data_IF_128310432660
#
_entry.id   IF_128310432660
#
_cell.length_a   1.000
_cell.length_b   1.000
_cell.length_c   1.000
_cell.angle_alpha   90.00
_cell.angle_beta   90.00
_cell.angle_gamma   90.00
#
_symmetry.space_group_name_H-M   'P 1'
#
loop_
_entity.id
_entity.type
_entity.pdbx_description
1 polymer ?
#
# COMPACT_ATOMS: atom_id res chain seq x y z
N UNK A 1 6.81 2.75 -10.94
CA UNK A 1 5.60 3.70 -10.38
C UNK A 1 6.02 4.84 -10.58
N UNK A 2 4.80 5.37 -11.00
CA UNK A 2 5.01 7.09 -10.98
C UNK A 2 3.79 7.18 -10.13
N UNK A 3 3.95 7.78 -8.91
CA UNK A 3 2.92 8.79 -8.33
C UNK A 3 2.93 10.28 -8.06
N UNK A 4 1.54 10.80 -8.46
CA UNK A 4 0.98 12.22 -8.74
C UNK A 4 0.33 12.38 -7.33
N UNK A 5 0.03 13.37 -6.51
CA UNK A 5 -0.55 13.77 -5.64
C UNK A 5 -1.77 14.31 -5.98
N UNK A 6 -3.04 14.48 -5.69
CA UNK A 6 -3.69 15.81 -6.13
C UNK A 6 -4.77 15.99 -4.99
N UNK A 7 -5.14 17.29 -4.04
CA UNK A 7 -5.49 17.17 -3.15
C UNK A 7 -7.45 17.63 -3.57
N UNK A 8 -7.93 17.43 -4.89
CA UNK A 8 -9.31 18.16 -5.16
C UNK A 8 -10.29 16.86 -5.77
N UNK A 9 -9.94 15.73 -5.28
CA UNK A 9 -11.01 14.72 -5.85
C UNK A 9 -11.54 14.13 -4.56
N UNK A 10 -12.83 13.52 -5.17
CA UNK A 10 -13.92 12.65 -4.22
C UNK A 10 -13.27 11.51 -3.54
N UNK A 11 -12.70 11.54 -2.09
CA UNK A 11 -12.13 10.49 -2.05
C UNK A 11 -12.67 9.50 -1.53
N UNK A 12 -12.46 8.34 -1.64
CA UNK A 12 -12.64 6.91 -1.55
C UNK A 12 -12.90 6.77 0.17
N UNK A 13 -13.77 5.91 -0.06
CA UNK A 13 -14.04 5.20 1.78
C UNK A 13 -12.89 5.13 2.24
N UNK A 14 -12.05 5.48 3.60
CA UNK A 14 -10.86 5.43 3.76
C UNK A 14 -11.45 4.32 5.44
N UNK A 15 -12.56 4.50 5.99
CA UNK A 15 -12.48 3.79 7.04
C UNK A 15 -12.11 2.40 7.49
N UNK A 16 -11.35 2.11 7.07
CA UNK A 16 -10.87 0.13 7.61
C UNK A 16 -9.27 0.55 8.25
N UNK A 17 -8.85 -0.53 8.31
CA UNK A 17 -7.84 -0.63 9.35
C UNK A 17 -6.57 0.42 8.86
N UNK A 18 -6.61 0.40 7.88
CA UNK A 18 -4.92 0.79 6.92
C UNK A 18 -5.48 2.50 6.27
N UNK A 19 -6.72 3.25 6.56
CA UNK A 19 -6.95 4.46 6.65
C UNK A 19 -7.01 4.72 4.91
N UNK A 20 -6.39 3.47 4.36
CA UNK A 20 -6.16 4.09 2.81
C UNK A 20 -7.60 3.23 2.21
N UNK A 21 -7.64 3.44 0.60
CA UNK A 21 -8.21 2.94 -0.36
C UNK A 21 -7.75 3.14 -1.47
N UNK A 22 -7.37 1.81 -2.23
CA UNK A 22 -6.96 1.71 -3.93
C UNK A 22 -8.04 1.41 -4.88
N UNK A 23 -7.96 2.14 -5.70
CA UNK A 23 -8.92 1.79 -6.70
C UNK A 23 -8.37 2.02 -8.37
N UNK A 24 -8.61 0.78 -8.73
CA UNK A 24 -7.91 0.84 -10.09
C UNK A 24 -8.73 1.40 -11.20
N UNK A 25 -8.38 2.14 -11.74
CA UNK A 25 -9.14 3.22 -12.55
C UNK A 25 -8.17 3.18 -14.04
N UNK A 26 -8.94 3.74 -15.19
CA UNK A 26 -8.36 3.39 -16.53
C UNK A 26 -7.90 4.78 -16.83
N UNK A 27 -7.11 5.57 -17.74
CA UNK A 27 -7.11 6.55 -18.12
C UNK A 27 -8.00 7.50 -18.94
N UNK A 28 -8.90 6.45 -19.25
CA UNK A 28 -10.29 7.02 -19.59
C UNK A 28 -10.81 8.17 -18.47
N UNK A 29 -10.78 7.72 -17.24
CA UNK A 29 -11.30 8.23 -16.13
C UNK A 29 -10.30 8.91 -15.14
N UNK A 30 -9.24 9.51 -15.97
CA UNK A 30 -8.47 10.78 -15.62
C UNK A 30 -7.99 11.96 -16.50
N UNK A 31 -9.46 12.79 -16.10
CA UNK A 31 -9.38 13.85 -16.81
C UNK A 31 -8.63 15.15 -15.85
N UNK A 32 -7.35 15.90 -16.45
CA UNK A 32 -6.73 16.79 -15.77
C UNK A 32 -5.08 16.61 -15.77
N UNK A 33 -4.33 15.37 -16.32
CA UNK A 33 -3.10 14.66 -16.03
C UNK A 33 -2.23 16.36 -16.67
N UNK A 34 -2.85 17.63 -16.07
CA UNK A 34 -1.56 18.69 -16.75
C UNK A 34 -1.50 20.23 -15.51
N UNK A 35 -2.19 19.68 -14.32
CA UNK A 35 -2.46 20.41 -13.50
C UNK A 35 -1.10 20.11 -12.36
N UNK A 36 -0.94 21.55 -11.71
CA UNK A 36 0.39 21.56 -10.85
C UNK A 36 0.30 20.38 -9.53
N UNK A 37 1.32 19.16 -9.72
CA UNK A 37 1.25 18.61 -8.31
C UNK A 37 2.61 18.27 -8.57
N UNK A 38 3.21 17.56 -6.97
CA UNK A 38 4.41 16.68 -7.31
C UNK A 38 4.37 15.48 -7.52
N UNK A 39 5.24 14.92 -8.63
CA UNK A 39 5.34 13.91 -9.07
C UNK A 39 6.79 13.04 -8.21
N UNK A 40 6.72 11.95 -8.18
CA UNK A 40 7.18 10.12 -7.35
C UNK A 40 7.53 9.55 -8.19
N UNK A 41 8.71 8.89 -8.36
CA UNK A 41 9.62 7.72 -9.34
C UNK A 41 9.65 7.18 -8.31
N UNK A 42 9.23 5.50 -8.15
CA UNK A 42 9.79 4.58 -7.84
C UNK A 42 10.27 3.33 -8.60
N UNK A 43 11.78 2.97 -8.73
CA UNK A 43 11.89 2.06 -9.39
C UNK A 43 11.40 0.54 -8.73
N UNK A 44 11.11 -0.69 -10.32
CA UNK A 44 10.96 -1.65 -9.41
C UNK A 44 11.06 -2.56 -8.83
N UNK A 45 10.26 -3.14 -7.74
CA UNK A 45 10.91 -3.93 -6.96
C UNK A 45 11.88 -3.08 -5.78
N UNK A 46 11.65 -2.20 -5.69
CA UNK A 46 11.61 -1.13 -4.65
C UNK A 46 10.34 -1.09 -3.17
N UNK A 47 10.61 -1.33 -2.52
CA UNK A 47 10.01 -1.08 -0.93
C UNK A 47 9.43 0.70 -1.22
N UNK A 48 8.41 1.06 -1.02
CA UNK A 48 7.95 2.59 -1.14
C UNK A 48 6.44 2.19 0.18
N UNK A 49 5.98 3.36 0.61
CA UNK A 49 5.00 3.79 0.93
C UNK A 49 4.66 4.90 1.12
N UNK A 50 3.55 5.19 1.24
CA UNK A 50 2.61 6.35 1.30
C UNK A 50 1.58 6.50 2.73
N UNK A 51 1.66 8.02 2.99
CA UNK A 51 1.31 8.49 4.45
C UNK A 51 0.93 9.87 4.61
N UNK A 52 -0.88 9.64 4.73
CA UNK A 52 -0.83 10.46 4.60
C UNK A 52 -1.00 11.85 6.54
N UNK A 53 0.19 12.67 6.74
CA UNK A 53 0.37 13.30 7.33
C UNK A 53 -0.82 14.87 7.92
N UNK A 54 -1.44 15.06 6.43
CA UNK A 54 -2.79 16.38 6.29
C UNK A 54 -3.33 15.99 7.17
N UNK A 55 -4.67 16.87 7.32
CA UNK A 55 -5.58 17.03 8.44
C UNK A 55 -6.85 16.68 7.73
N UNK A 56 -6.85 16.42 6.15
CA UNK A 56 -7.82 16.45 5.15
C UNK A 56 -7.41 14.95 4.40
N UNK A 57 -8.70 14.16 3.51
CA UNK A 57 -8.02 13.40 2.66
C UNK A 57 -7.46 13.95 1.97
N UNK A 58 -6.41 12.94 1.39
CA UNK A 58 -5.68 12.88 0.30
C UNK A 58 -5.95 12.44 -0.88
N UNK A 59 -5.97 12.43 -2.14
CA UNK A 59 -5.92 11.04 -3.24
C UNK A 59 -4.81 11.44 -4.11
N UNK A 60 -4.11 10.27 -4.49
CA UNK A 60 -2.72 9.61 -5.13
C UNK A 60 -3.43 9.01 -6.32
N UNK A 61 -2.76 9.40 -7.56
CA UNK A 61 -3.26 8.49 -8.82
C UNK A 61 -1.36 7.62 -9.02
N UNK A 62 -1.60 6.68 -9.46
CA UNK A 62 -0.15 5.96 -10.11
C UNK A 62 -0.62 5.24 -11.01
N UNK A 63 0.51 5.37 -11.94
CA UNK A 63 0.90 5.32 -13.25
C UNK A 63 1.94 4.23 -12.72
N UNK A 64 1.18 2.99 -13.74
CA UNK A 64 2.30 1.89 -13.88
C UNK A 64 2.57 1.09 -15.39
N UNK A 65 3.92 0.97 -15.39
CA UNK A 65 4.08 0.44 -16.54
C UNK A 65 3.82 -1.18 -16.83
N UNK A 66 3.08 -1.75 -16.49
CA UNK A 66 2.48 -3.07 -16.71
C UNK A 66 0.99 -3.16 -16.23
N UNK A 67 0.47 -3.64 -17.31
CA UNK A 67 -1.08 -4.34 -17.15
C UNK A 67 -1.37 -4.89 -16.05
N UNK A 68 -0.38 -6.33 -15.42
CA UNK A 68 -0.29 -6.59 -14.59
C UNK A 68 0.53 -6.40 -13.35
N UNK A 69 1.18 -4.98 -12.53
CA UNK A 69 1.98 -4.94 -12.03
C UNK A 69 2.23 -5.65 -10.63
N UNK A 70 0.93 -6.54 -10.16
CA UNK A 70 0.97 -7.12 -8.79
C UNK A 70 1.08 -5.52 -8.02
N UNK A 71 0.69 -5.79 -6.59
CA UNK A 71 0.90 -5.59 -5.18
C UNK A 71 1.09 -6.42 -4.28
N UNK A 72 2.33 -5.87 -3.47
CA UNK A 72 2.48 -7.18 -2.60
C UNK A 72 2.79 -6.15 -1.33
N UNK A 73 1.70 -6.20 -0.55
CA UNK A 73 1.39 -5.75 0.82
C UNK A 73 2.03 -6.60 2.18
N UNK A 74 3.51 -5.80 2.25
CA UNK A 74 4.90 -6.34 3.05
C UNK A 74 4.08 -7.26 4.64
N UNK A 75 3.13 -6.71 5.05
CA UNK A 75 2.33 -7.20 6.32
C UNK A 75 2.22 -8.60 6.02
N UNK A 76 1.01 -8.24 4.58
CA UNK A 76 0.31 -9.77 4.63
C UNK A 76 1.18 -10.87 3.63
N UNK A 77 2.39 -10.45 3.42
CA UNK A 77 3.48 -11.45 2.57
C UNK A 77 4.14 -12.19 3.97
N UNK A 78 4.29 -11.08 5.16
CA UNK A 78 4.78 -11.55 6.20
C UNK A 78 4.22 -12.35 7.18
N UNK A 79 2.76 -11.99 7.68
CA UNK A 79 2.16 -12.30 8.80
C UNK A 79 1.00 -12.40 7.88
N UNK A 80 0.58 -12.82 7.09
CA UNK A 80 -0.71 -13.48 6.53
C UNK A 80 -0.78 -14.27 5.03
N UNK A 81 0.21 -14.80 4.86
CA UNK A 81 0.76 -15.54 3.75
C UNK A 81 0.39 -16.78 4.04
N UNK A 82 -0.29 -17.36 2.99
CA UNK A 82 -1.03 -18.72 2.78
C UNK A 82 0.12 -19.79 1.83
N UNK A 83 0.48 -20.89 2.79
CA UNK A 83 0.44 -21.09 4.09
C UNK A 83 1.37 -20.18 5.17
N UNK A 84 1.31 -20.02 6.42
CA UNK A 84 2.07 -19.50 7.35
C UNK A 84 3.36 -19.72 7.25
N UNK A 85 4.37 -18.56 6.88
CA UNK A 85 5.23 -18.35 7.63
C UNK A 85 5.92 -19.06 8.56
N UNK A 86 6.98 -20.30 8.95
CA UNK A 86 7.25 -20.70 10.02
C UNK A 86 7.50 -19.32 11.29
N UNK A 87 7.26 -19.11 12.32
CA UNK A 87 7.20 -18.64 13.10
C UNK A 87 8.15 -18.20 13.79
N UNK A 88 9.62 -19.27 13.92
CA UNK A 88 10.66 -19.57 14.12
C UNK A 88 11.78 -18.93 13.17
N UNK A 89 11.47 -18.85 11.81
CA UNK A 89 11.98 -17.98 10.98
C UNK A 89 11.54 -16.73 11.15
N UNK A 90 10.69 -15.89 11.21
CA UNK A 90 9.85 -14.72 11.60
C UNK A 90 10.75 -14.28 12.93
N UNK A 91 10.76 -14.85 14.08
CA UNK A 91 11.67 -14.68 15.24
C UNK A 91 13.37 -14.25 14.89
N UNK A 92 13.96 -15.00 14.22
CA UNK A 92 15.48 -15.00 13.81
C UNK A 92 15.27 -14.06 12.73
N UNK A 93 14.73 -13.77 11.97
CA UNK A 93 14.79 -12.81 10.51
C UNK A 93 14.79 -11.38 11.37
N UNK A 94 13.01 -11.19 12.14
CA UNK A 94 13.24 -9.97 12.71
C UNK A 94 13.43 -9.79 13.94
N UNK A 95 14.35 -10.75 15.18
CA UNK A 95 14.71 -10.74 16.48
C UNK A 95 13.61 -9.99 17.39
N UNK A 96 12.33 -10.47 17.18
CA UNK A 96 11.23 -10.80 18.08
C UNK A 96 10.99 -11.87 18.60
N UNK A 97 10.33 -11.39 19.92
CA UNK A 97 9.81 -12.84 20.91
C UNK A 97 8.62 -13.55 20.16
N UNK A 98 8.80 -14.94 20.22
CA UNK A 98 7.52 -16.01 19.33
C UNK A 98 6.22 -15.37 19.69
N UNK A 99 5.82 -14.68 20.82
CA UNK A 99 5.09 -14.07 21.61
C UNK A 99 4.15 -12.93 20.55
N UNK A 100 5.02 -12.10 20.14
CA UNK A 100 5.07 -11.30 19.13
C UNK A 100 4.38 -11.46 18.33
N UNK A 101 5.77 -12.20 17.34
CA UNK A 101 5.05 -13.17 15.90
C UNK A 101 4.10 -13.97 15.70
N UNK A 102 3.20 -14.62 16.74
CA UNK A 102 2.27 -15.04 16.56
C UNK A 102 1.04 -14.26 17.08
N UNK A 103 1.60 -13.08 17.53
CA UNK A 103 0.35 -11.58 17.79
C UNK A 103 0.25 -11.14 16.39
N UNK A 104 1.12 -10.77 15.81
CA UNK A 104 1.38 -10.21 14.37
C UNK A 104 1.13 -11.21 13.17
N UNK A 105 0.72 -12.41 13.27
CA UNK A 105 0.17 -13.62 12.51
C UNK A 105 -1.16 -13.81 12.65
N UNK A 106 -1.39 -13.51 13.65
CA UNK A 106 -3.43 -13.43 14.31
C UNK A 106 -3.80 -12.18 13.78
N UNK A 107 -3.03 -11.09 13.49
CA UNK A 107 -3.51 -9.72 12.90
C UNK A 107 -4.41 -10.05 11.52
N UNK A 108 -5.27 -9.15 11.62
CA UNK A 108 -5.78 -9.06 10.26
C UNK A 108 -5.60 -8.72 9.24
N UNK A 109 -4.62 -8.40 8.54
CA UNK A 109 -3.95 -7.45 7.59
C UNK A 109 -5.11 -7.43 6.52
N UNK A 110 -5.22 -6.40 6.38
CA UNK A 110 -6.69 -5.98 5.10
C UNK A 110 -5.78 -5.60 3.67
N UNK A 111 -5.92 -6.40 2.67
CA UNK A 111 -5.67 -5.94 1.33
C UNK A 111 -6.07 -5.08 0.67
N UNK A 112 -5.86 -3.87 0.52
CA UNK A 112 -6.18 -2.76 -0.26
C UNK A 112 -6.42 -2.99 -1.61
#
# INVERSE_FOLDING_TARGET
>A
MISHFWDSNIPGNTGNQVGSNVTLVNVDKMPGLNTLGDVFVFPIGLIHFQFNVGKTNAVAFAGLSSQNPGAITIANALFASNPPINPDVLVKAFQLDKNVVNYLQKLFWESN
#
